data_IF_549503590223
#
_entry.id   IF_549503590223
#
_cell.length_a   1.000
_cell.length_b   1.000
_cell.length_c   1.000
_cell.angle_alpha   90.00
_cell.angle_beta   90.00
_cell.angle_gamma   90.00
#
_symmetry.space_group_name_H-M   'P 1'
#
loop_
_entity.id
_entity.type
_entity.pdbx_description
1 polymer ?
#
# COMPACT_ATOMS: atom_id res chain seq x y z
N UNK A 1 -15.64 27.52 -49.39
CA UNK A 1 -14.75 27.69 -48.16
C UNK A 1 -15.77 28.23 -47.56
N UNK A 2 -16.46 27.24 -47.06
CA UNK A 2 -16.96 26.97 -45.73
C UNK A 2 -17.41 26.32 -44.56
N UNK A 3 -17.23 25.00 -45.45
CA UNK A 3 -16.76 23.57 -44.62
C UNK A 3 -15.89 23.48 -43.97
N UNK A 4 -14.54 23.93 -43.80
CA UNK A 4 -13.41 24.25 -43.08
C UNK A 4 -13.11 24.44 -41.51
N UNK A 5 -14.25 25.30 -41.12
CA UNK A 5 -14.45 26.36 -40.22
C UNK A 5 -15.49 25.54 -38.70
N UNK A 6 -16.13 24.49 -39.55
CA UNK A 6 -16.84 23.62 -38.37
C UNK A 6 -16.55 22.58 -38.03
N UNK A 7 -15.39 22.15 -38.60
CA UNK A 7 -14.26 20.98 -37.76
C UNK A 7 -13.45 21.22 -36.48
N UNK A 8 -13.37 22.78 -36.83
CA UNK A 8 -12.46 23.03 -35.16
C UNK A 8 -13.39 23.63 -34.19
N UNK A 9 -14.33 23.11 -34.10
CA UNK A 9 -15.66 23.06 -33.15
C UNK A 9 -15.80 21.67 -32.33
N UNK A 10 -15.33 20.57 -33.67
CA UNK A 10 -15.18 19.25 -32.57
C UNK A 10 -14.14 18.95 -32.30
N UNK A 11 -12.51 19.35 -32.49
CA UNK A 11 -11.47 19.01 -32.43
C UNK A 11 -10.51 18.86 -30.94
N UNK A 12 -11.29 19.32 -29.83
CA UNK A 12 -11.27 19.68 -28.81
C UNK A 12 -11.15 17.78 -28.11
N UNK A 13 -12.41 17.00 -28.75
CA UNK A 13 -12.23 15.41 -28.35
C UNK A 13 -10.68 14.67 -28.30
N UNK A 14 -10.55 14.72 -29.65
CA UNK A 14 -9.85 13.59 -30.27
C UNK A 14 -8.48 14.31 -29.58
N UNK A 15 -7.89 15.12 -29.70
CA UNK A 15 -6.38 15.71 -28.96
C UNK A 15 -6.38 15.48 -27.28
N UNK A 16 -7.70 15.59 -26.81
CA UNK A 16 -7.78 15.16 -25.14
C UNK A 16 -7.74 13.85 -25.27
N UNK A 17 -7.93 12.78 -26.19
CA UNK A 17 -8.14 11.32 -25.83
C UNK A 17 -6.78 10.87 -26.36
N UNK A 18 -5.99 11.51 -27.43
CA UNK A 18 -4.70 11.23 -27.58
C UNK A 18 -3.97 11.47 -26.11
N UNK A 19 -3.80 13.06 -25.67
CA UNK A 19 -3.42 13.11 -24.81
C UNK A 19 -3.25 12.06 -23.36
N UNK A 20 -4.82 11.96 -23.18
CA UNK A 20 -4.89 10.77 -22.14
C UNK A 20 -4.57 9.86 -22.63
N UNK A 21 -4.51 9.04 -23.86
CA UNK A 21 -4.26 7.66 -23.85
C UNK A 21 -2.27 7.84 -24.22
N UNK A 22 -1.82 9.01 -24.31
CA UNK A 22 -0.23 9.25 -24.23
C UNK A 22 -0.25 9.28 -22.15
N UNK A 23 -0.81 9.97 -22.21
CA UNK A 23 -0.14 9.37 -20.08
C UNK A 23 -0.93 8.75 -19.86
N UNK A 24 -1.43 7.84 -20.34
CA UNK A 24 -1.79 6.57 -20.10
C UNK A 24 -0.61 5.48 -20.09
N UNK A 25 -0.31 5.17 -21.27
CA UNK A 25 1.25 4.39 -21.60
C UNK A 25 2.47 4.76 -20.87
N UNK A 26 2.20 6.18 -20.48
CA UNK A 26 3.72 6.66 -19.85
C UNK A 26 3.50 6.47 -18.29
N UNK A 27 1.90 6.28 -17.96
CA UNK A 27 1.82 5.51 -16.49
C UNK A 27 1.98 4.23 -16.28
N UNK A 28 1.54 3.83 -17.17
CA UNK A 28 1.58 2.04 -17.53
C UNK A 28 3.41 1.66 -17.69
N UNK A 29 3.64 2.13 -19.02
CA UNK A 29 5.70 1.69 -18.96
C UNK A 29 6.30 2.70 -17.96
N UNK A 30 6.05 3.61 -16.78
CA UNK A 30 6.56 3.85 -15.61
C UNK A 30 6.27 2.87 -14.69
N UNK A 31 5.16 2.71 -14.49
CA UNK A 31 4.89 1.25 -13.30
C UNK A 31 5.38 0.18 -13.99
N UNK A 32 5.44 -0.20 -14.84
CA UNK A 32 6.29 -1.75 -15.73
C UNK A 32 7.04 -1.89 -15.00
N UNK A 33 7.59 -0.35 -15.29
CA UNK A 33 9.69 -0.15 -14.86
C UNK A 33 10.06 -0.68 -14.01
N UNK A 34 9.47 -0.10 -12.67
CA UNK A 34 9.51 -0.15 -11.62
C UNK A 34 9.38 -1.62 -11.09
N UNK A 35 7.86 -2.49 -11.58
CA UNK A 35 8.11 -3.54 -11.36
C UNK A 35 9.05 -4.68 -12.04
N UNK A 36 9.59 -4.21 -13.13
CA UNK A 36 10.91 -4.64 -13.64
C UNK A 36 12.14 -4.66 -12.69
N UNK A 37 11.93 -3.57 -12.34
CA UNK A 37 13.70 -3.76 -11.21
C UNK A 37 13.23 -4.27 -9.90
N UNK A 38 11.62 -4.35 -9.72
CA UNK A 38 11.48 -4.87 -8.50
C UNK A 38 11.86 -6.86 -8.79
N UNK A 39 11.48 -7.02 -9.99
CA UNK A 39 11.72 -8.58 -10.23
C UNK A 39 13.24 -8.90 -10.57
N UNK A 40 14.08 -7.55 -10.48
CA UNK A 40 15.35 -8.18 -10.87
C UNK A 40 15.75 -8.37 -9.10
N UNK A 41 15.32 -7.52 -8.24
CA UNK A 41 16.19 -7.64 -7.18
C UNK A 41 15.22 -9.15 -6.00
N UNK A 42 14.03 -9.28 -6.58
CA UNK A 42 13.41 -10.43 -5.92
C UNK A 42 13.77 -11.57 -6.47
N UNK A 43 14.54 -12.13 -6.02
CA UNK A 43 15.64 -13.50 -6.35
C UNK A 43 14.35 -15.29 -5.56
N UNK A 44 13.86 -14.72 -4.91
CA UNK A 44 12.97 -15.90 -4.05
C UNK A 44 12.21 -16.41 -5.16
N UNK A 45 12.45 -17.79 -5.43
CA UNK A 45 11.39 -18.85 -6.38
C UNK A 45 9.68 -18.57 -5.97
N UNK A 46 9.78 -17.98 -4.51
CA UNK A 46 8.13 -17.98 -3.65
C UNK A 46 7.83 -16.87 -4.29
N UNK A 47 7.68 -15.94 -4.52
CA UNK A 47 7.60 -14.22 -4.56
C UNK A 47 7.92 -13.72 -5.91
N UNK A 48 8.49 -14.49 -6.45
CA UNK A 48 8.96 -13.97 -7.76
C UNK A 48 7.56 -14.28 -8.94
N UNK A 49 6.98 -14.97 -8.96
CA UNK A 49 5.51 -15.18 -9.58
C UNK A 49 4.90 -14.23 -9.33
N UNK A 50 4.71 -13.68 -8.34
CA UNK A 50 3.96 -12.77 -7.63
C UNK A 50 4.50 -11.48 -7.97
N UNK A 51 5.38 -10.81 -8.29
CA UNK A 51 6.09 -9.40 -8.83
C UNK A 51 5.94 -9.58 -10.34
N UNK A 52 6.22 -10.67 -11.32
CA UNK A 52 5.70 -10.76 -12.37
C UNK A 52 4.37 -11.11 -12.80
N UNK A 53 3.28 -11.81 -12.31
CA UNK A 53 2.05 -11.05 -12.43
C UNK A 53 1.65 -9.78 -12.10
N UNK A 54 2.18 -9.37 -11.13
CA UNK A 54 1.46 -7.67 -11.28
C UNK A 54 1.82 -6.77 -12.33
N UNK A 55 3.08 -7.21 -12.53
CA UNK A 55 3.93 -6.34 -14.08
C UNK A 55 2.43 -6.65 -15.18
N UNK A 56 2.13 -7.84 -15.30
CA UNK A 56 1.34 -8.34 -16.31
C UNK A 56 -0.06 -7.60 -16.38
N UNK A 57 -0.50 -7.46 -14.84
CA UNK A 57 -2.04 -7.37 -14.60
C UNK A 57 -1.95 -5.35 -15.38
N UNK A 58 -0.42 -4.71 -14.81
CA UNK A 58 -0.47 -3.26 -15.06
C UNK A 58 -0.46 -2.98 -16.60
N UNK A 59 0.25 -3.81 -17.16
CA UNK A 59 -0.02 -4.01 -18.76
C UNK A 59 -1.17 -3.85 -19.00
N UNK A 60 -1.78 -4.94 -19.06
CA UNK A 60 -3.49 -5.04 -19.14
C UNK A 60 -4.07 -4.39 -19.30
N UNK A 61 -3.66 -2.93 -17.73
CA UNK A 61 -4.91 -3.03 -16.76
C UNK A 61 -5.44 -1.14 -17.55
N UNK A 62 -6.66 -1.34 -17.12
CA UNK A 62 -7.29 0.07 -17.83
C UNK A 62 -7.07 1.13 -16.43
N UNK A 63 -6.98 2.30 -17.35
CA UNK A 63 -6.50 3.08 -16.22
C UNK A 63 -6.75 3.91 -14.71
N UNK A 64 -7.83 3.49 -14.64
CA UNK A 64 -8.59 3.50 -13.49
C UNK A 64 -8.66 2.56 -12.53
N UNK A 65 -7.72 1.49 -12.67
CA UNK A 65 -7.59 0.41 -12.26
C UNK A 65 -5.97 0.38 -11.44
N UNK A 66 -5.20 1.57 -11.55
CA UNK A 66 -3.74 1.66 -11.69
C UNK A 66 -3.06 1.88 -10.49
N UNK A 67 -4.50 2.68 -9.73
CA UNK A 67 -4.19 3.11 -8.42
C UNK A 67 -4.42 1.87 -7.51
N UNK A 68 -5.27 0.81 -7.58
CA UNK A 68 -5.33 0.14 -6.98
C UNK A 68 -3.82 -1.17 -6.90
N UNK A 69 -3.41 -1.29 -8.69
CA UNK A 69 -2.57 -1.75 -8.37
C UNK A 69 -0.94 -1.63 -7.68
N UNK A 70 -0.64 0.09 -7.73
CA UNK A 70 0.13 0.38 -7.14
C UNK A 70 -0.12 0.36 -5.52
N UNK A 71 -1.36 0.41 -4.98
CA UNK A 71 -1.17 -0.18 -3.55
C UNK A 71 -1.04 -1.70 -3.56
N UNK A 72 -1.52 -2.65 -4.35
CA UNK A 72 -0.96 -3.82 -3.95
C UNK A 72 0.93 -3.85 -4.40
N UNK A 73 1.35 -3.22 -5.15
CA UNK A 73 2.33 -3.59 -5.30
C UNK A 73 3.11 -3.06 -4.19
N UNK A 74 2.88 -1.73 -3.27
CA UNK A 74 3.29 -1.41 -1.97
C UNK A 74 3.33 -2.28 -0.76
N UNK A 75 2.25 -2.95 -0.74
CA UNK A 75 1.80 -4.25 -0.19
C UNK A 75 3.23 -5.36 -0.68
N UNK A 76 2.95 -5.79 -2.00
CA UNK A 76 4.16 -6.89 -1.89
C UNK A 76 5.60 -6.62 -1.54
N UNK A 77 5.89 -5.46 -2.10
CA UNK A 77 7.45 -4.45 -1.31
C UNK A 77 7.54 -4.75 0.32
N UNK A 78 6.09 -4.06 0.71
CA UNK A 78 6.13 -4.18 2.40
C UNK A 78 6.63 -5.45 2.68
N UNK A 79 5.89 -6.72 2.24
CA UNK A 79 6.00 -8.24 2.93
C UNK A 79 7.52 -8.73 2.48
N UNK A 80 8.19 -8.51 1.47
CA UNK A 80 9.56 -8.66 0.37
C UNK A 80 10.43 -8.38 1.70
N UNK A 81 10.01 -6.54 2.12
CA UNK A 81 10.97 -6.02 2.92
C UNK A 81 10.73 -6.48 4.56
N UNK A 82 9.93 -7.18 5.05
CA UNK A 82 9.78 -8.02 6.12
C UNK A 82 10.54 -9.43 5.93
N UNK A 83 9.90 -10.32 4.70
CA UNK A 83 11.37 -11.21 4.38
C UNK A 83 12.76 -10.85 5.16
N UNK A 84 13.03 -9.90 4.03
CA UNK A 84 14.45 -9.22 4.18
C UNK A 84 14.95 -9.28 5.22
N UNK A 85 14.26 -9.18 6.10
CA UNK A 85 14.26 -8.27 8.10
C UNK A 85 14.51 -9.95 8.42
N UNK A 86 13.62 -10.95 8.26
CA UNK A 86 13.23 -12.06 9.08
C UNK A 86 14.68 -13.04 8.83
N UNK A 87 15.48 -12.66 7.24
CA UNK A 87 16.31 -13.31 7.29
C UNK A 87 17.85 -12.65 7.53
N UNK A 88 17.54 -11.01 8.50
CA UNK A 88 19.01 -10.49 8.33
C UNK A 88 19.72 -10.03 7.23
N UNK A 89 18.67 -10.37 6.30
CA UNK A 89 19.39 -9.65 5.22
C UNK A 89 19.27 -7.54 4.74
N UNK A 90 19.94 -7.09 5.67
CA UNK A 90 19.58 -5.87 5.29
C UNK A 90 19.94 -4.67 4.13
N UNK A 91 20.67 -5.84 3.22
CA UNK A 91 21.44 -5.28 2.04
C UNK A 91 19.91 -5.36 0.93
N UNK A 92 19.20 -6.64 0.52
CA UNK A 92 17.94 -6.70 -0.13
C UNK A 92 16.65 -5.62 0.53
N UNK A 93 16.89 -5.81 2.36
CA UNK A 93 16.05 -4.73 2.29
C UNK A 93 15.68 -3.19 1.82
N UNK A 94 17.52 -2.74 2.19
CA UNK A 94 17.34 -1.64 1.83
C UNK A 94 17.19 -0.97 0.27
N UNK A 95 17.26 -2.25 -0.83
CA UNK A 95 17.44 -2.16 -1.84
C UNK A 95 15.58 -2.16 -2.29
N UNK A 96 15.15 -2.73 -1.60
CA UNK A 96 13.40 -3.03 -1.65
C UNK A 96 12.48 -1.59 -1.28
N UNK A 97 13.30 -1.35 -0.40
CA UNK A 97 13.09 -0.09 0.65
C UNK A 97 12.90 1.18 -0.46
N UNK A 98 13.98 1.23 -1.13
CA UNK A 98 14.18 2.10 -1.89
C UNK A 98 13.14 1.83 -3.19
N UNK A 99 13.15 1.11 -4.06
CA UNK A 99 12.06 0.89 -5.13
C UNK A 99 10.80 0.90 -4.46
N UNK A 100 10.53 0.65 -3.36
CA UNK A 100 8.64 0.79 -2.71
C UNK A 100 8.90 2.49 -2.05
N UNK A 101 9.98 3.81 -2.06
CA UNK A 101 9.59 4.78 -2.11
C UNK A 101 10.20 5.36 -3.30
N UNK A 102 10.27 4.75 -4.47
CA UNK A 102 10.14 5.40 -5.84
C UNK A 102 9.23 5.50 -6.16
N UNK A 103 8.20 3.68 -6.00
CA UNK A 103 7.10 3.45 -6.20
C UNK A 103 5.94 4.46 -5.83
N UNK A 104 5.98 5.05 -4.52
CA UNK A 104 4.97 5.91 -3.76
C UNK A 104 5.42 7.29 -4.11
N UNK A 105 6.46 7.87 -4.88
CA UNK A 105 6.82 8.81 -5.20
C UNK A 105 6.05 9.19 -6.44
N UNK A 106 5.80 8.18 -7.31
CA UNK A 106 5.62 7.88 -8.82
C UNK A 106 3.81 8.44 -8.57
N UNK A 107 3.71 7.23 -7.63
CA UNK A 107 2.01 7.34 -7.48
C UNK A 107 1.30 8.21 -6.66
N UNK A 108 1.95 9.13 -5.96
CA UNK A 108 1.81 10.28 -5.22
C UNK A 108 1.55 11.21 -6.44
N UNK A 109 2.73 11.55 -7.10
CA UNK A 109 2.81 12.40 -8.71
C UNK A 109 2.17 11.92 -9.20
N UNK A 110 1.67 11.08 -9.87
CA UNK A 110 0.88 10.16 -10.81
C UNK A 110 -0.88 10.57 -10.37
N UNK A 111 -0.99 10.67 -9.02
CA UNK A 111 -2.45 10.84 -8.94
C UNK A 111 -3.01 9.40 -8.60
N UNK A 112 -2.32 8.09 -8.51
CA UNK A 112 -2.80 6.65 -8.30
C UNK A 112 -2.81 6.43 -6.98
N UNK A 113 -2.30 7.30 -5.81
CA UNK A 113 -2.04 7.38 -4.24
C UNK A 113 -2.01 8.57 -3.78
N UNK A 114 -3.00 8.17 -2.57
CA UNK A 114 -2.50 9.74 -1.66
C UNK A 114 -1.78 9.89 -0.90
N UNK A 115 -0.96 10.84 -0.52
CA UNK A 115 -0.22 11.35 -0.33
C UNK A 115 0.04 11.00 1.87
N UNK A 116 -1.00 10.44 2.31
CA UNK A 116 -1.22 10.08 3.24
C UNK A 116 -0.68 8.98 3.93
N UNK A 117 0.49 8.98 4.47
CA UNK A 117 1.11 7.65 5.02
C UNK A 117 -0.53 7.02 5.33
N UNK A 118 0.12 5.86 5.41
CA UNK A 118 -0.49 4.42 6.08
C UNK A 118 -0.93 4.78 7.61
N UNK A 119 -1.95 5.47 8.02
CA UNK A 119 -2.30 5.84 9.45
C UNK A 119 -1.45 4.35 10.02
N UNK A 120 -0.68 4.80 11.18
CA UNK A 120 0.15 3.24 11.79
C UNK A 120 -1.14 3.00 12.67
N UNK A 121 -2.09 2.19 12.76
CA UNK A 121 -3.28 2.09 13.79
C UNK A 121 -2.05 1.78 14.98
N UNK A 122 -2.13 2.42 16.09
CA UNK A 122 -1.65 2.27 17.15
C UNK A 122 -2.11 0.59 17.77
N UNK A 123 -1.68 -0.51 18.24
CA UNK A 123 -2.10 -1.28 18.76
C UNK A 123 -2.74 -0.94 20.21
N UNK A 124 -3.15 0.49 20.57
CA UNK A 124 -2.97 0.91 21.78
C UNK A 124 -4.80 1.50 21.71
N UNK A 125 -5.98 0.60 21.64
CA UNK A 125 -7.32 0.59 22.00
C UNK A 125 -8.08 -0.63 22.60
N UNK A 126 -7.12 -1.45 23.22
CA UNK A 126 -7.43 -2.51 24.11
C UNK A 126 -6.98 -2.27 25.24
N UNK A 127 -7.07 -1.08 26.02
CA UNK A 127 -7.14 -1.07 27.16
C UNK A 127 -8.92 -2.13 28.09
N UNK A 128 -7.96 -3.14 28.42
CA UNK A 128 -9.51 -3.39 29.04
C UNK A 128 -10.14 -3.28 30.28
N UNK A 129 -11.66 -2.88 30.55
CA UNK A 129 -12.12 -2.65 31.05
C UNK A 129 -11.67 -2.80 32.99
N UNK A 130 -11.07 -2.34 33.24
CA UNK A 130 -10.58 -2.88 35.12
C UNK A 130 -11.85 -2.99 35.25
N UNK A 131 -12.81 -3.40 35.70
CA UNK A 131 -13.71 -4.01 36.57
C UNK A 131 -13.92 -4.35 38.33
N UNK A 132 -13.52 -3.42 39.07
CA UNK A 132 -13.50 -3.55 40.45
C UNK A 132 -13.20 -4.24 41.18
N UNK A 133 -12.29 -4.03 41.97
CA UNK A 133 -11.69 -4.52 42.96
C UNK A 133 -12.84 -3.77 44.27
N UNK A 134 -13.65 -5.03 44.61
CA UNK A 134 -14.58 -4.52 45.46
C UNK A 134 -13.34 -4.83 47.39
N UNK A 135 -12.87 -3.97 47.54
CA UNK A 135 -12.38 -3.69 48.90
C UNK A 135 -13.28 -3.63 49.46
N UNK A 136 -13.54 -4.62 50.47
CA UNK A 136 -15.00 -4.14 51.46
C UNK A 136 -14.00 -4.85 52.82
N UNK A 137 -13.33 -4.12 53.55
CA UNK A 137 -13.10 -3.99 54.98
C UNK A 137 -13.86 -3.39 56.04
N UNK A 138 -14.58 -3.93 56.65
CA UNK A 138 -15.03 -3.47 58.10
C UNK A 138 -15.61 -4.70 58.68
N UNK A 139 -16.09 -5.13 59.88
CA UNK A 139 -14.90 -4.99 61.11
C UNK A 139 -15.18 -5.98 62.03
N UNK A 140 -14.34 -6.32 63.27
CA UNK A 140 -14.66 -6.99 64.07
C UNK A 140 -16.04 -7.29 64.80
N UNK A 141 -15.94 -8.63 65.14
CA UNK A 141 -16.32 -9.28 66.63
C UNK A 141 -15.77 -10.28 67.01
N UNK A 142 -15.09 -10.14 68.09
CA UNK A 142 -13.81 -10.92 69.01
C UNK A 142 -15.72 -11.85 69.97
N UNK A 143 -15.83 -13.28 69.95
CA UNK A 143 -15.81 -13.61 71.17
C UNK A 143 -15.07 -15.09 71.13
N UNK A 144 -14.55 -15.02 72.34
CA UNK A 144 -13.78 -16.17 73.52
C UNK A 144 -14.73 -16.64 74.18
N UNK A 145 -15.65 -18.01 73.78
CA UNK A 145 -15.97 -18.69 74.70
C UNK A 145 -16.35 -20.04 74.57
N UNK A 146 -15.73 -21.33 75.23
CA UNK A 146 -16.26 -22.51 76.06
C UNK A 146 -16.17 -23.82 74.76
N UNK A 147 -14.90 -24.47 75.08
CA UNK A 147 -14.76 -25.65 76.14
C UNK A 147 -16.20 -26.62 75.76
N UNK A 148 -15.97 -27.94 74.85
CA UNK A 148 -15.86 -29.34 75.12
C UNK A 148 -15.71 -29.73 74.26
#
# INVERSE_FOLDING_TARGET
MRSLFKALAGGGDARREAVMAMTRHYLIGEFSAVLGELQEEVTSPASAPDVARLRREVEAAPPTALGSRATRALELIDRLCRESLDQGDATAFTRLAGIGAELRTFGVCAGLLTDTPPHRRRAEDQTAPRTGVSTSNGDTQTDERSRH
#
